data_IF_331871479088
#
_entry.id   IF_331871479088
#
_cell.length_a   1.000
_cell.length_b   1.000
_cell.length_c   1.000
_cell.angle_alpha   90.00
_cell.angle_beta   90.00
_cell.angle_gamma   90.00
#
_symmetry.space_group_name_H-M   'P 1'
#
loop_
_entity.id
_entity.type
_entity.pdbx_description
1 polymer ?
#
# COMPACT_ATOMS: atom_id res chain seq x y z
N UNK A 1 -9.64 -10.24 -8.18
CA UNK A 1 -10.33 -9.58 -7.84
C UNK A 1 -9.86 -9.26 -6.22
N UNK A 2 -10.31 -8.49 -5.51
CA UNK A 2 -10.08 -8.18 -3.79
C UNK A 2 -11.11 -9.19 -3.36
N UNK A 3 -10.76 -9.87 -2.28
CA UNK A 3 -11.80 -10.60 -1.57
C UNK A 3 -12.06 -9.92 -0.33
N UNK A 4 -13.57 -10.24 -0.08
CA UNK A 4 -14.65 -9.55 0.49
C UNK A 4 -13.93 -8.66 1.75
N UNK A 5 -13.04 -9.60 2.24
CA UNK A 5 -12.56 -9.37 3.34
C UNK A 5 -11.70 -7.68 3.54
N UNK A 6 -11.39 -7.52 2.92
CA UNK A 6 -10.41 -5.88 2.67
C UNK A 6 -11.69 -4.76 1.10
N UNK A 7 -12.65 -5.15 1.86
CA UNK A 7 -13.40 -4.14 0.86
C UNK A 7 -12.86 -3.09 1.88
N UNK A 8 -13.55 -2.59 2.78
CA UNK A 8 -12.81 -1.15 3.30
C UNK A 8 -12.15 -0.78 3.18
N UNK A 9 -10.90 -1.50 3.17
CA UNK A 9 -9.65 -0.85 3.27
C UNK A 9 -9.38 -0.84 1.46
N UNK A 10 -9.94 -1.22 0.74
CA UNK A 10 -9.92 -1.17 -1.03
C UNK A 10 -10.26 0.39 -0.83
N UNK A 11 -11.37 0.74 -0.60
CA UNK A 11 -12.30 2.05 -0.65
C UNK A 11 -10.84 2.81 -0.27
N UNK A 12 -10.08 3.18 1.42
CA UNK A 12 -9.31 3.52 1.94
C UNK A 12 -8.27 4.04 1.18
N UNK A 13 -7.49 2.74 0.65
CA UNK A 13 -6.33 2.90 -0.11
C UNK A 13 -6.82 3.44 -1.71
N UNK A 14 -7.87 3.79 -2.46
CA UNK A 14 -8.64 4.16 -3.19
C UNK A 14 -8.26 5.19 -3.24
N UNK A 15 -8.68 6.02 -2.25
CA UNK A 15 -8.42 7.76 -1.94
C UNK A 15 -7.15 8.61 -1.35
N UNK A 16 -6.40 7.58 -1.17
CA UNK A 16 -5.10 7.60 -0.80
C UNK A 16 -4.03 7.63 -1.69
N UNK A 17 -3.70 6.24 -2.57
CA UNK A 17 -3.33 6.20 -3.37
C UNK A 17 -3.59 6.07 -4.83
N UNK A 18 -4.74 5.35 -5.34
CA UNK A 18 -5.21 5.33 -6.71
C UNK A 18 -5.62 6.61 -7.75
N UNK A 19 -4.82 8.18 -7.36
CA UNK A 19 -4.83 8.95 -8.33
C UNK A 19 -3.35 9.08 -8.41
N UNK A 20 -2.54 8.49 -7.26
CA UNK A 20 -1.13 8.53 -7.98
C UNK A 20 -0.93 7.07 -8.79
N UNK A 21 -1.15 6.09 -8.44
CA UNK A 21 -1.08 4.67 -9.31
C UNK A 21 -2.71 3.85 -8.96
N UNK A 22 -3.44 3.98 -9.63
CA UNK A 22 -4.47 3.07 -9.47
C UNK A 22 -4.10 1.52 -8.94
N UNK A 23 -3.21 0.92 -9.79
CA UNK A 23 -2.29 -0.60 -9.65
C UNK A 23 -1.65 -0.59 -8.16
N UNK A 24 -1.42 0.01 -7.42
CA UNK A 24 -0.88 0.16 -6.29
C UNK A 24 -1.89 -0.14 -4.89
N UNK A 25 -3.36 0.06 -5.60
CA UNK A 25 -4.49 -0.07 -4.76
C UNK A 25 -4.86 -1.25 -3.73
N UNK A 26 -4.46 -2.17 -4.55
CA UNK A 26 -4.73 -3.76 -3.56
C UNK A 26 -3.66 -4.04 -2.86
N UNK A 27 -2.52 -3.65 -3.16
CA UNK A 27 -1.29 -3.59 -2.23
C UNK A 27 -1.84 -2.79 -1.07
N UNK A 28 -1.78 -1.63 -0.99
CA UNK A 28 -1.96 -0.71 -0.10
C UNK A 28 -3.57 -1.51 0.93
N UNK A 29 -3.95 -1.73 -0.02
CA UNK A 29 -5.70 -1.95 1.03
C UNK A 29 -4.83 -3.58 2.05
N UNK A 30 -4.55 -4.34 1.20
CA UNK A 30 -4.13 -5.48 2.01
C UNK A 30 -3.34 -5.09 2.88
N UNK A 31 -2.61 -3.87 3.47
CA UNK A 31 -1.31 -3.87 4.20
C UNK A 31 -1.70 -2.68 5.50
N UNK A 32 -3.03 -2.16 4.67
CA UNK A 32 -3.93 -1.81 5.87
C UNK A 32 -4.80 -2.70 6.36
N UNK A 33 -4.93 -3.73 5.79
CA UNK A 33 -6.09 -5.00 6.38
C UNK A 33 -5.05 -5.25 7.37
N UNK A 34 -3.75 -5.98 7.22
CA UNK A 34 -2.88 -6.75 7.80
C UNK A 34 -2.20 -5.84 9.28
N UNK A 35 -2.28 -4.86 9.05
CA UNK A 35 -1.39 -3.80 9.92
C UNK A 35 -0.17 -3.87 9.76
N UNK A 36 0.22 -4.00 8.72
CA UNK A 36 1.57 -4.09 8.16
C UNK A 36 2.30 -3.27 7.21
N UNK A 37 3.58 -3.42 7.41
CA UNK A 37 4.45 -2.31 6.16
C UNK A 37 4.29 -2.73 4.74
N UNK A 38 4.64 -2.03 4.31
CA UNK A 38 4.85 -2.30 2.44
C UNK A 38 6.90 -2.12 2.62
N UNK A 39 6.97 -3.06 1.76
CA UNK A 39 8.27 -3.32 1.15
C UNK A 39 8.59 -3.22 -0.31
N UNK A 40 8.95 -2.06 -0.76
CA UNK A 40 9.03 -1.88 -2.56
C UNK A 40 9.66 -0.68 -2.73
N UNK A 41 10.56 -0.95 -3.45
CA UNK A 41 11.27 0.38 -4.45
C UNK A 41 9.94 1.36 -5.23
N UNK A 42 9.29 1.01 -5.83
CA UNK A 42 8.06 1.47 -6.11
C UNK A 42 7.95 2.84 -5.52
N UNK A 43 8.78 4.51 -6.07
CA UNK A 43 8.12 5.24 -5.35
C UNK A 43 6.74 6.24 -4.98
N UNK A 44 6.14 5.44 -5.79
CA UNK A 44 4.34 5.75 -5.87
C UNK A 44 4.34 5.20 -3.98
N UNK A 45 4.18 4.20 -3.64
CA UNK A 45 4.24 4.42 -2.23
C UNK A 45 5.06 4.90 -1.18
N UNK A 46 6.16 5.94 -1.07
CA UNK A 46 6.77 6.74 -1.21
C UNK A 46 5.69 8.01 -0.59
N UNK A 47 4.83 7.96 -1.32
CA UNK A 47 3.82 9.21 -1.14
C UNK A 47 2.65 9.45 -0.78
N UNK A 48 2.54 7.99 0.08
CA UNK A 48 1.24 8.73 0.91
C UNK A 48 2.07 7.78 2.55
N UNK A 49 1.25 8.37 3.23
CA UNK A 49 1.49 8.31 5.06
C UNK A 49 1.00 7.54 6.04
N UNK A 50 0.39 6.75 5.38
CA UNK A 50 -0.89 5.52 5.82
C UNK A 50 -0.26 4.22 6.38
N UNK A 51 0.67 3.89 5.87
CA UNK A 51 1.78 2.59 6.02
C UNK A 51 2.99 2.60 6.15
N UNK A 52 3.77 2.44 6.84
CA UNK A 52 5.63 1.99 6.72
C UNK A 52 6.06 1.67 5.45
N UNK A 53 6.85 2.50 4.25
CA UNK A 53 7.64 1.86 3.32
C UNK A 53 8.87 2.03 3.34
N UNK A 54 8.95 0.54 3.29
CA UNK A 54 10.75 0.49 2.91
C UNK A 54 11.08 0.39 1.84
N UNK A 55 12.67 0.36 1.31
CA UNK A 55 13.13 0.19 0.48
C UNK A 55 14.06 -1.36 0.19
N UNK A 56 14.52 -1.83 -0.30
CA UNK A 56 15.24 -2.86 -0.62
C UNK A 56 16.69 -2.48 0.46
N UNK A 57 17.41 -1.29 -0.02
CA UNK A 57 18.69 -0.99 0.19
C UNK A 57 18.66 -0.24 1.98
N UNK A 58 17.09 -0.35 2.52
CA UNK A 58 17.25 -0.02 4.19
C UNK A 58 16.78 -1.29 4.65
N UNK A 59 16.85 -2.35 3.88
CA UNK A 59 16.55 -3.68 4.38
C UNK A 59 17.75 -4.91 4.39
N UNK A 60 18.62 -4.47 3.65
CA UNK A 60 19.85 -5.32 3.38
C UNK A 60 21.06 -4.39 3.69
N UNK A 61 22.01 -4.99 4.01
CA UNK A 61 22.98 -4.45 4.38
C UNK A 61 24.57 -4.97 3.48
#
# INVERSE_FOLDING_TARGET
MPKPEFKEQITKAEKTIGEIDPDDVPFLALALHLDADIWSDDKHFQKQEKVNVWKTTQLVK
#
